data_IF_462659766023
#
_entry.id   IF_462659766023
#
_cell.length_a   1.000
_cell.length_b   1.000
_cell.length_c   1.000
_cell.angle_alpha   90.00
_cell.angle_beta   90.00
_cell.angle_gamma   90.00
#
_symmetry.space_group_name_H-M   'P 1'
#
loop_
_entity.id
_entity.type
_entity.pdbx_description
1 polymer ?
#
# COMPACT_ATOMS: atom_id res chain seq x y z
N UNK A 1 -53.48 23.10 61.53
CA UNK A 1 -53.32 23.76 60.59
C UNK A 1 -51.72 23.71 59.85
N UNK A 2 -52.18 22.61 59.02
CA UNK A 2 -50.56 22.04 58.43
C UNK A 2 -50.84 22.58 57.06
N UNK A 3 -49.95 23.92 56.70
CA UNK A 3 -49.72 24.23 55.32
C UNK A 3 -48.50 23.51 54.82
N UNK A 4 -49.13 23.09 53.46
CA UNK A 4 -48.06 22.74 52.63
C UNK A 4 -47.73 23.41 51.74
N UNK A 5 -46.04 23.73 51.59
CA UNK A 5 -45.50 24.00 50.79
C UNK A 5 -45.13 23.78 49.45
N UNK A 6 -45.89 23.64 48.57
CA UNK A 6 -45.05 23.21 47.24
C UNK A 6 -44.35 24.02 46.47
N UNK A 7 -43.10 22.62 46.27
CA UNK A 7 -41.88 23.36 45.43
C UNK A 7 -42.16 23.12 44.49
N UNK A 8 -41.95 24.01 43.14
CA UNK A 8 -41.87 23.72 41.76
C UNK A 8 -40.50 23.98 41.26
N UNK A 9 -39.81 22.56 41.07
CA UNK A 9 -38.41 22.84 40.74
C UNK A 9 -38.32 22.56 38.76
N UNK A 10 -38.18 24.14 38.48
CA UNK A 10 -37.91 24.31 37.21
C UNK A 10 -37.00 23.88 36.68
N UNK A 11 -36.94 22.72 36.07
CA UNK A 11 -35.68 21.91 35.41
C UNK A 11 -35.70 23.18 34.43
N UNK A 12 -34.66 23.66 34.49
CA UNK A 12 -34.36 24.43 33.09
C UNK A 12 -33.17 23.26 32.18
N UNK A 13 -33.85 22.20 30.74
CA UNK A 13 -33.37 21.61 30.39
C UNK A 13 -32.42 22.32 29.31
N UNK A 14 -31.04 22.51 30.04
CA UNK A 14 -29.79 23.21 29.04
C UNK A 14 -29.43 21.99 27.80
N UNK A 15 -30.31 22.10 27.01
CA UNK A 15 -30.17 21.02 25.76
C UNK A 15 -28.64 21.50 25.53
N UNK A 16 -27.48 20.75 25.77
CA UNK A 16 -25.93 21.31 25.49
C UNK A 16 -25.89 20.63 23.88
N UNK A 17 -26.24 20.88 22.95
CA UNK A 17 -25.87 20.17 21.06
C UNK A 17 -24.71 20.48 21.56
N UNK A 18 -23.80 19.26 22.20
CA UNK A 18 -22.45 18.77 21.36
C UNK A 18 -22.51 19.41 20.18
N UNK A 19 -22.06 20.74 19.58
CA UNK A 19 -21.80 20.86 18.64
C UNK A 19 -20.03 19.82 18.03
N UNK A 20 -20.35 18.80 17.28
CA UNK A 20 -18.89 17.89 17.14
C UNK A 20 -18.54 19.01 16.21
N UNK A 21 -17.25 18.98 16.68
CA UNK A 21 -16.12 19.47 16.23
C UNK A 21 -16.27 19.14 14.41
N UNK A 22 -15.91 19.71 13.24
CA UNK A 22 -15.58 19.10 12.75
C UNK A 22 -14.33 18.58 12.27
N UNK A 23 -14.08 17.16 12.46
CA UNK A 23 -13.09 16.53 12.37
C UNK A 23 -11.87 17.16 11.19
N UNK A 24 -11.10 17.91 11.43
CA UNK A 24 -10.16 19.02 10.52
C UNK A 24 -9.35 17.64 9.63
N UNK A 25 -9.72 16.31 9.93
CA UNK A 25 -8.79 15.44 8.73
C UNK A 25 -9.88 15.29 7.66
N UNK A 26 -9.23 15.50 6.48
CA UNK A 26 -9.52 15.56 5.26
C UNK A 26 -9.98 14.43 4.22
N UNK A 27 -10.53 13.89 3.67
CA UNK A 27 -10.60 12.36 3.30
C UNK A 27 -9.15 11.61 3.12
N UNK A 28 -9.37 10.03 3.60
CA UNK A 28 -7.71 9.03 4.10
C UNK A 28 -7.28 9.60 2.62
N UNK A 29 -6.14 9.37 2.27
CA UNK A 29 -4.97 9.72 1.10
C UNK A 29 -5.13 7.69 0.87
N UNK A 30 -5.47 7.86 -0.50
CA UNK A 30 -5.65 6.58 -1.25
C UNK A 30 -4.59 6.18 -1.60
N UNK A 31 -4.04 5.26 -1.61
CA UNK A 31 -2.44 4.72 -1.55
C UNK A 31 -2.46 3.41 -1.72
N UNK A 32 -1.47 2.88 -3.37
CA UNK A 32 -1.02 1.82 -3.51
C UNK A 32 0.09 1.58 -3.75
N UNK A 33 0.66 0.55 -2.22
CA UNK A 33 2.30 0.10 -2.36
C UNK A 33 2.43 -0.66 -3.16
N UNK A 34 3.95 -0.56 -3.93
CA UNK A 34 4.71 -1.64 -5.00
C UNK A 34 5.91 -1.68 -3.59
N UNK A 35 6.67 -2.44 -4.05
CA UNK A 35 7.63 -3.25 -3.38
C UNK A 35 8.44 -4.33 -3.70
N UNK A 36 10.31 -4.44 -3.65
CA UNK A 36 10.52 -5.75 -3.95
C UNK A 36 11.20 -6.23 -2.38
N UNK A 37 9.95 -6.33 -1.41
CA UNK A 37 10.71 -6.90 0.10
C UNK A 37 10.88 -7.81 -0.05
N UNK A 38 12.23 -8.09 0.41
CA UNK A 38 13.42 -8.84 1.26
C UNK A 38 14.51 -8.73 1.24
N UNK A 39 15.12 -7.63 1.00
CA UNK A 39 16.83 -7.25 0.99
C UNK A 39 16.96 -6.82 2.14
N UNK A 40 16.72 -5.50 2.42
CA UNK A 40 17.20 -4.60 3.12
C UNK A 40 15.32 -4.40 4.08
N UNK A 41 15.71 -3.80 5.14
CA UNK A 41 14.63 -3.80 6.21
C UNK A 41 13.72 -2.61 5.94
N UNK A 42 13.76 -1.88 4.72
CA UNK A 42 13.30 -0.80 4.66
C UNK A 42 12.09 -0.58 4.15
N UNK A 43 11.74 -1.75 3.44
CA UNK A 43 10.06 -2.03 2.82
C UNK A 43 9.64 -2.75 3.96
N UNK A 44 9.92 -3.22 4.70
CA UNK A 44 9.32 -3.49 5.71
C UNK A 44 8.68 -2.50 7.00
N UNK A 45 9.98 -2.07 7.13
CA UNK A 45 9.41 -0.57 7.96
C UNK A 45 8.71 0.69 6.86
N UNK A 46 8.86 0.92 6.14
CA UNK A 46 7.85 1.60 5.16
C UNK A 46 6.35 0.85 4.97
N UNK A 47 5.98 0.13 5.21
CA UNK A 47 4.90 -0.54 4.94
C UNK A 47 4.20 -0.68 6.71
N UNK A 48 5.07 -1.06 7.62
CA UNK A 48 4.97 -0.37 8.95
C UNK A 48 4.25 0.58 9.19
N UNK A 49 4.94 1.92 8.46
CA UNK A 49 4.50 3.05 8.89
C UNK A 49 3.35 3.13 7.80
N UNK A 50 3.00 3.14 6.86
CA UNK A 50 1.56 2.70 6.11
C UNK A 50 0.01 2.11 6.82
N UNK A 51 0.78 1.06 7.46
CA UNK A 51 -0.34 0.74 8.34
C UNK A 51 -0.23 1.40 9.67
N UNK A 52 0.72 1.61 10.28
CA UNK A 52 0.52 2.77 11.51
C UNK A 52 -0.30 4.14 10.78
N UNK A 53 -0.14 4.61 9.79
CA UNK A 53 -1.00 5.35 9.23
C UNK A 53 -2.61 5.52 8.72
N UNK A 54 -2.72 3.70 8.86
CA UNK A 54 -4.26 3.45 8.35
C UNK A 54 -4.85 3.73 9.71
N UNK A 55 -4.28 3.35 10.68
CA UNK A 55 -4.33 2.71 12.10
C UNK A 55 -5.20 4.28 12.29
N UNK A 56 -4.41 5.75 12.15
CA UNK A 56 -4.72 6.83 12.84
C UNK A 56 -5.83 7.61 11.58
N UNK A 57 -6.07 6.65 11.03
CA UNK A 57 -6.83 7.39 9.89
C UNK A 57 -6.52 8.39 8.50
N UNK A 58 -5.28 8.77 8.57
CA UNK A 58 -4.44 9.28 7.90
C UNK A 58 -4.46 9.27 6.33
N UNK A 59 -4.54 7.98 5.82
CA UNK A 59 -4.46 6.62 4.39
C UNK A 59 -5.92 5.83 4.86
N UNK A 60 -5.82 5.68 3.62
CA UNK A 60 -5.61 4.58 2.81
C UNK A 60 -5.35 3.75 1.76
N UNK A 61 -4.80 2.27 2.63
CA UNK A 61 -3.33 1.34 1.62
C UNK A 61 -5.08 0.80 0.76
N UNK A 62 -4.55 0.61 -0.34
CA UNK A 62 -5.95 0.23 -1.25
C UNK A 62 -5.33 -1.43 -1.36
N UNK A 63 -3.82 -1.09 -1.91
CA UNK A 63 -3.34 -3.01 -2.23
C UNK A 63 -1.76 -2.71 -2.05
N UNK A 64 -1.02 -4.06 -1.66
CA UNK A 64 0.51 -4.48 -1.99
C UNK A 64 0.73 -4.86 -2.98
N UNK A 65 1.13 -4.38 -3.86
CA UNK A 65 2.37 -5.13 -5.11
C UNK A 65 3.64 -5.98 -4.69
N UNK A 66 3.90 -7.24 -4.79
CA UNK A 66 5.06 -7.30 -4.86
C UNK A 66 6.21 -7.80 -6.18
N UNK A 67 7.06 -7.42 -6.20
CA UNK A 67 7.64 -7.87 -7.25
C UNK A 67 9.10 -8.53 -7.40
N UNK A 68 9.39 -9.67 -6.66
CA UNK A 68 10.68 -10.11 -6.41
C UNK A 68 10.88 -11.34 -6.47
N UNK A 69 12.06 -12.00 -6.85
CA UNK A 69 12.42 -13.45 -6.86
C UNK A 69 12.61 -13.96 -5.67
N UNK A 70 11.58 -13.95 -4.64
CA UNK A 70 11.64 -14.92 -3.13
C UNK A 70 10.20 -15.08 -3.19
N UNK A 71 10.40 -16.38 -3.35
CA UNK A 71 8.76 -17.30 -2.85
C UNK A 71 7.79 -16.95 -1.42
N UNK A 72 8.73 -16.14 -0.94
CA UNK A 72 8.20 -15.75 0.91
C UNK A 72 7.96 -14.22 1.08
N UNK A 73 8.41 -13.50 -0.05
CA UNK A 73 7.71 -12.13 0.13
C UNK A 73 6.51 -11.86 -0.04
N UNK A 74 5.36 -12.42 -0.65
CA UNK A 74 4.20 -12.49 -0.39
C UNK A 74 3.48 -12.48 0.62
N UNK A 75 4.06 -13.84 1.16
CA UNK A 75 3.59 -14.40 2.14
C UNK A 75 3.99 -13.63 3.58
N UNK A 76 5.43 -12.75 3.85
CA UNK A 76 5.73 -11.90 4.64
C UNK A 76 4.89 -10.75 4.42
N UNK A 77 4.56 -10.32 3.60
CA UNK A 77 3.35 -9.26 3.24
C UNK A 77 2.11 -9.62 4.09
N UNK A 78 1.50 -10.77 3.90
CA UNK A 78 0.35 -11.49 4.27
C UNK A 78 0.58 -11.60 5.73
N UNK A 79 1.45 -11.41 6.26
CA UNK A 79 1.70 -11.91 7.36
C UNK A 79 1.83 -10.49 8.45
N UNK A 80 2.05 -10.02 7.43
CA UNK A 80 2.23 -8.12 8.48
C UNK A 80 1.00 -7.81 8.34
N UNK A 81 0.28 -7.91 7.02
CA UNK A 81 -1.49 -7.36 6.80
C UNK A 81 -2.36 -8.17 8.16
N UNK A 82 -1.86 -9.29 8.40
CA UNK A 82 -2.63 -10.05 9.28
C UNK A 82 -2.48 -9.47 10.88
N UNK A 83 -0.90 -9.15 10.89
CA UNK A 83 -1.18 -8.41 12.33
C UNK A 83 -1.58 -7.26 12.72
N UNK A 84 -1.69 -6.69 11.55
CA UNK A 84 -2.54 -4.90 11.87
C UNK A 84 -3.91 -5.13 11.87
N UNK A 85 -4.02 -6.68 11.27
CA UNK A 85 -5.95 -6.70 10.99
C UNK A 85 -6.24 -6.53 9.89
N UNK A 86 -5.70 -6.16 8.97
CA UNK A 86 -6.23 -5.73 7.64
C UNK A 86 -6.20 -6.93 6.57
N UNK A 87 -6.40 -8.10 7.41
CA UNK A 87 -6.69 -9.38 6.91
C UNK A 87 -7.32 -9.12 5.17
N UNK A 88 -8.37 -8.26 4.44
CA UNK A 88 -8.73 -8.21 2.95
C UNK A 88 -8.36 -7.02 2.42
N UNK A 89 -7.24 -6.82 2.77
CA UNK A 89 -6.14 -5.88 1.81
C UNK A 89 -5.73 -6.70 1.09
N UNK A 90 -5.73 -6.67 -0.45
CA UNK A 90 -5.18 -7.30 -1.55
C UNK A 90 -3.55 -7.29 -1.72
N UNK A 91 -3.13 -8.13 -1.95
CA UNK A 91 -1.59 -8.78 -2.32
C UNK A 91 -1.79 -9.11 -3.82
N UNK A 92 -1.16 -8.47 -4.63
CA UNK A 92 -0.62 -8.19 -6.11
C UNK A 92 0.24 -8.80 -6.47
N UNK A 93 1.06 -9.95 -7.27
CA UNK A 93 2.14 -10.24 -7.33
C UNK A 93 2.85 -9.88 -8.43
N UNK A 94 3.71 -10.14 -8.69
CA UNK A 94 4.37 -9.57 -10.03
C UNK A 94 4.97 -11.19 -10.45
N UNK A 95 4.95 -12.25 -11.37
CA UNK A 95 5.27 -13.18 -11.83
C UNK A 95 6.22 -12.87 -12.81
N UNK A 96 6.68 -11.91 -13.27
CA UNK A 96 7.60 -11.90 -14.64
C UNK A 96 8.94 -11.47 -14.23
N UNK A 97 9.72 -12.31 -13.15
CA UNK A 97 10.75 -11.97 -12.29
C UNK A 97 11.66 -11.53 -12.70
N UNK A 98 12.10 -10.32 -12.58
CA UNK A 98 14.02 -9.98 -12.73
C UNK A 98 14.83 -10.60 -11.96
N UNK A 99 15.75 -10.84 -12.44
CA UNK A 99 16.89 -11.42 -11.80
C UNK A 99 17.74 -10.94 -10.57
N UNK A 100 17.50 -10.62 -9.60
CA UNK A 100 17.87 -10.11 -8.45
C UNK A 100 18.71 -11.03 -7.21
N UNK A 101 19.64 -10.41 -6.84
CA UNK A 101 20.72 -11.06 -5.86
C UNK A 101 20.25 -10.91 -4.42
N UNK A 102 19.95 -11.38 -3.86
CA UNK A 102 19.88 -11.57 -2.55
C UNK A 102 20.41 -11.66 -1.72
N UNK A 103 20.87 -10.42 -0.82
CA UNK A 103 21.90 -10.60 0.05
C UNK A 103 21.59 -10.67 1.40
N UNK A 104 20.31 -10.60 2.03
CA UNK A 104 19.47 -10.94 3.06
C UNK A 104 18.08 -10.99 2.90
N UNK A 105 17.64 -12.10 3.68
CA UNK A 105 16.41 -12.99 3.49
C UNK A 105 15.63 -13.12 4.70
N UNK A 106 15.78 -11.88 5.21
CA UNK A 106 14.57 -12.20 6.04
C UNK A 106 13.09 -12.28 5.77
N UNK A 107 12.19 -12.65 4.81
CA UNK A 107 11.37 -12.74 4.42
C UNK A 107 10.91 -14.30 4.74
N UNK A 108 12.10 -14.61 3.98
CA UNK A 108 11.88 -16.58 4.31
C UNK A 108 12.25 -17.22 5.60
N UNK A 109 13.27 -15.91 6.32
CA UNK A 109 13.72 -16.12 7.90
C UNK A 109 12.66 -16.16 8.64
N UNK A 110 11.82 -14.89 8.45
CA UNK A 110 10.63 -15.10 9.20
C UNK A 110 9.57 -15.51 9.23
N UNK A 111 8.95 -16.10 7.92
CA UNK A 111 7.78 -17.20 7.26
C UNK A 111 7.96 -18.60 7.60
N UNK A 112 9.41 -18.53 8.00
CA UNK A 112 9.89 -20.06 7.98
C UNK A 112 10.13 -20.41 10.12
N UNK A 113 10.23 -19.33 10.15
CA UNK A 113 10.53 -19.45 11.89
C UNK A 113 9.18 -20.29 12.66
N UNK A 114 9.55 -20.89 13.62
CA UNK A 114 8.93 -21.66 14.64
C UNK A 114 9.21 -21.51 16.19
N UNK A 115 8.60 -21.65 16.77
CA UNK A 115 8.19 -21.76 18.37
C UNK A 115 8.96 -23.36 18.97
N UNK A 116 9.12 -23.08 20.18
CA UNK A 116 9.48 -24.81 20.67
C UNK A 116 8.77 -25.31 20.57
N UNK A 117 7.35 -25.33 20.18
CA UNK A 117 6.46 -26.40 19.63
C UNK A 117 7.17 -27.26 18.60
N UNK A 118 7.55 -25.93 17.50
CA UNK A 118 7.69 -26.62 15.90
C UNK A 118 7.14 -25.75 15.06
N UNK A 119 5.51 -25.02 15.61
CA UNK A 119 4.75 -24.66 15.28
C UNK A 119 5.12 -23.48 15.07
N UNK A 120 4.78 -22.34 12.83
CA UNK A 120 5.21 -21.50 12.88
C UNK A 120 4.88 -20.16 13.79
N UNK A 121 6.05 -19.12 13.94
CA UNK A 121 6.15 -18.02 15.25
C UNK A 121 4.82 -17.06 14.84
N UNK A 122 5.00 -16.70 13.26
CA UNK A 122 4.40 -15.71 12.75
C UNK A 122 3.24 -16.46 11.63
N UNK A 123 1.98 -15.93 11.76
CA UNK A 123 1.04 -16.64 11.25
C UNK A 123 0.34 -15.70 9.95
N UNK A 124 0.06 -15.90 8.87
CA UNK A 124 -0.77 -14.84 8.01
C UNK A 124 -1.99 -15.45 7.70
N UNK A 125 -3.00 -15.52 6.46
CA UNK A 125 -3.84 -15.69 6.16
C UNK A 125 -3.74 -17.47 6.00
N UNK A 126 -4.99 -18.27 6.66
CA UNK A 126 -5.39 -19.65 6.50
C UNK A 126 -5.19 -20.39 5.29
N UNK A 127 -5.75 -19.24 4.00
CA UNK A 127 -5.74 -19.13 2.84
C UNK A 127 -5.64 -18.20 2.06
N UNK A 128 -4.72 -17.59 2.45
CA UNK A 128 -3.87 -16.31 1.11
C UNK A 128 -4.37 -16.47 -0.16
N UNK A 129 -4.69 -15.52 -0.50
CA UNK A 129 -5.53 -15.05 -1.67
C UNK A 129 -4.49 -13.74 -2.33
N UNK A 130 -3.53 -14.31 -3.50
CA UNK A 130 -3.10 -13.56 -4.24
C UNK A 130 -3.36 -13.27 -5.83
N UNK A 131 -3.05 -12.02 -6.20
CA UNK A 131 -3.75 -11.53 -7.83
C UNK A 131 -2.85 -11.16 -8.04
N UNK A 132 -2.57 -11.67 -9.71
CA UNK A 132 -1.54 -10.48 -10.90
C UNK A 132 -1.94 -9.18 -9.88
N UNK A 133 -0.50 -8.53 -10.13
CA UNK A 133 -0.20 -7.20 -10.03
C UNK A 133 -0.86 -6.11 -10.94
N UNK A 134 -0.29 -6.30 -12.53
CA UNK A 134 -0.94 -5.17 -13.02
C UNK A 134 -2.50 -5.46 -12.88
N UNK A 135 -3.10 -6.47 -12.87
CA UNK A 135 -4.72 -6.85 -13.08
C UNK A 135 -5.38 -6.37 -11.53
N UNK A 136 -4.33 -6.52 -10.61
CA UNK A 136 -5.10 -5.80 -9.46
C UNK A 136 -4.87 -4.12 -9.32
N UNK A 137 -4.12 -3.97 -10.22
CA UNK A 137 -3.65 -1.97 -9.60
C UNK A 137 -5.08 -1.60 -10.97
N UNK A 138 -5.02 -2.05 -12.21
CA UNK A 138 -5.83 -1.73 -12.74
C UNK A 138 -7.73 -1.57 -12.29
N UNK A 139 -7.53 -2.83 -11.80
CA UNK A 139 -9.26 -3.02 -10.68
C UNK A 139 -9.36 -2.03 -9.45
N UNK A 140 -8.29 -1.75 -8.90
CA UNK A 140 -8.01 -0.60 -7.61
C UNK A 140 -8.05 0.93 -8.13
N UNK A 141 -7.29 1.18 -9.04
CA UNK A 141 -7.50 2.12 -10.04
C UNK A 141 -8.42 2.61 -10.84
N UNK A 142 -9.56 1.93 -11.35
CA UNK A 142 -10.58 1.77 -11.82
C UNK A 142 -11.88 2.41 -10.68
N UNK A 143 -11.69 1.98 -10.08
CA UNK A 143 -12.55 2.14 -8.86
C UNK A 143 -12.66 3.35 -7.97
N UNK A 144 -11.39 4.04 -8.11
CA UNK A 144 -10.63 5.21 -7.51
C UNK A 144 -11.83 6.64 -8.12
N UNK A 145 -11.89 7.46 -6.91
CA UNK A 145 -11.84 8.53 -7.59
C UNK A 145 -10.54 9.17 -8.60
N UNK A 146 -11.13 10.05 -9.21
CA UNK A 146 -10.14 10.75 -10.44
C UNK A 146 -8.99 11.32 -9.96
N UNK A 147 -7.72 11.29 -10.06
CA UNK A 147 -6.56 12.32 -9.47
C UNK A 147 -6.99 11.95 -7.94
N UNK A 148 -7.07 10.49 -7.36
CA UNK A 148 -7.04 10.51 -6.52
C UNK A 148 -5.75 9.60 -5.15
N UNK A 149 -5.46 9.06 -6.39
CA UNK A 149 -4.25 7.51 -5.97
C UNK A 149 -3.02 8.28 -6.06
N UNK A 150 -2.39 8.04 -5.20
CA UNK A 150 -0.61 7.89 -4.96
C UNK A 150 -0.19 6.61 -5.03
N UNK A 151 0.58 6.16 -6.15
CA UNK A 151 0.99 4.99 -5.94
C UNK A 151 2.78 5.22 -5.22
N UNK A 152 2.71 4.42 -4.21
CA UNK A 152 4.23 4.82 -3.61
C UNK A 152 5.10 3.29 -4.20
N UNK A 153 6.33 3.21 -4.60
CA UNK A 153 7.27 2.52 -5.22
C UNK A 153 8.52 2.86 -4.50
N UNK A 154 9.21 1.16 -4.06
CA UNK A 154 10.52 1.13 -3.10
C UNK A 154 11.23 0.16 -3.86
N UNK A 155 10.32 -0.22 -4.93
CA UNK A 155 10.77 -1.74 -5.66
C UNK A 155 11.45 -1.42 -6.90
N UNK A 156 11.75 -2.29 -7.72
CA UNK A 156 11.82 -2.28 -9.14
C UNK A 156 10.50 -1.43 -9.68
N UNK A 157 11.15 -1.09 -11.00
CA UNK A 157 10.23 0.01 -11.73
C UNK A 157 9.03 -1.04 -12.88
N UNK A 158 9.28 -2.46 -12.82
CA UNK A 158 8.64 -3.50 -13.64
C UNK A 158 7.19 -3.41 -13.60
N UNK A 159 6.68 -3.71 -12.65
CA UNK A 159 5.34 -3.34 -12.23
C UNK A 159 4.73 -2.38 -12.78
N UNK A 160 5.59 -1.47 -12.50
CA UNK A 160 3.97 0.17 -13.06
C UNK A 160 4.44 0.40 -14.32
N UNK A 161 5.87 -0.08 -14.73
CA UNK A 161 5.99 0.11 -16.66
C UNK A 161 4.92 -0.97 -17.37
N UNK A 162 4.60 -2.29 -16.99
CA UNK A 162 3.84 -3.20 -16.92
C UNK A 162 2.20 -2.32 -16.94
N UNK A 163 1.80 -1.91 -15.85
CA UNK A 163 0.79 -1.12 -15.27
C UNK A 163 0.87 -0.06 -16.87
N UNK A 164 1.50 0.51 -16.85
CA UNK A 164 1.67 1.70 -18.45
C UNK A 164 1.20 1.16 -19.90
N UNK A 165 2.00 -0.06 -19.88
CA UNK A 165 2.02 -0.67 -21.08
C UNK A 165 0.56 -1.84 -21.11
N UNK A 166 -0.29 -1.70 -20.33
CA UNK A 166 -1.39 -2.50 -20.14
C UNK A 166 -2.52 -1.84 -20.44
N UNK A 167 -3.51 -3.10 -21.38
CA UNK A 167 -4.19 -2.98 -22.72
C UNK A 167 -5.59 -2.51 -21.77
N UNK A 168 -6.88 -2.10 -22.06
CA UNK A 168 -8.06 -2.16 -22.02
C UNK A 168 -8.27 -3.90 -21.69
N UNK A 169 -9.16 -3.46 -20.46
CA UNK A 169 -9.49 -4.82 -20.09
C UNK A 169 -10.99 -4.93 -18.91
N UNK A 170 -11.66 -6.08 -18.58
CA UNK A 170 -12.53 -5.97 -17.83
C UNK A 170 -12.80 -5.09 -16.74
N UNK A 171 -12.14 -4.18 -16.05
CA UNK A 171 -12.23 -2.92 -15.17
C UNK A 171 -12.23 -1.78 -15.80
N UNK A 172 -11.36 -1.81 -17.33
CA UNK A 172 -11.37 0.04 -17.49
C UNK A 172 -11.23 -0.65 -18.93
N UNK A 173 -11.84 0.55 -19.92
CA UNK A 173 -11.81 0.72 -21.28
C UNK A 173 -10.73 1.65 -21.61
N UNK A 174 -9.59 1.94 -20.78
CA UNK A 174 -8.83 2.79 -20.80
C UNK A 174 -7.48 2.18 -20.84
N UNK A 175 -6.23 2.32 -21.83
CA UNK A 175 -5.30 1.79 -21.21
C UNK A 175 -4.48 2.07 -20.22
N UNK A 176 -3.38 1.65 -20.01
CA UNK A 176 -2.88 1.55 -18.96
C UNK A 176 -2.37 3.20 -18.13
N UNK A 177 -1.84 3.89 -19.68
CA UNK A 177 -1.26 5.38 -19.11
C UNK A 177 -2.71 6.29 -18.63
N UNK A 178 -3.69 5.81 -20.00
CA UNK A 178 -5.08 6.72 -19.63
C UNK A 178 -5.34 6.51 -18.02
N UNK A 179 -5.18 5.00 -17.76
CA UNK A 179 -5.78 4.73 -16.63
C UNK A 179 -5.15 5.42 -15.45
N UNK A 180 -3.73 5.37 -15.43
CA UNK A 180 -2.88 5.64 -14.38
C UNK A 180 -2.95 7.73 -14.63
N UNK A 181 -3.29 8.14 -16.12
CA UNK A 181 -3.31 9.41 -16.02
C UNK A 181 -4.42 10.00 -15.64
N UNK A 182 -5.63 9.38 -15.44
CA UNK A 182 -6.83 9.75 -14.96
C UNK A 182 -6.87 9.55 -13.28
N UNK A 183 -6.17 8.43 -13.37
CA UNK A 183 -6.77 8.07 -11.44
C UNK A 183 -5.76 8.25 -10.62
N UNK A 184 -4.06 8.42 -11.11
CA UNK A 184 -2.78 8.80 -10.17
C UNK A 184 -2.89 10.24 -9.99
N UNK A 185 -2.79 10.42 -8.49
CA UNK A 185 -2.37 12.34 -8.06
C UNK A 185 -1.29 12.43 -8.37
N UNK A 186 0.02 11.29 -8.06
CA UNK A 186 1.53 11.63 -8.43
C UNK A 186 1.62 9.75 -7.96
N UNK A 187 2.91 10.19 -8.42
CA UNK A 187 4.01 8.72 -8.00
C UNK A 187 5.35 9.33 -6.90
N UNK A 188 5.20 8.71 -5.60
CA UNK A 188 6.09 8.38 -4.46
C UNK A 188 7.71 7.80 -4.59
N UNK A 189 8.80 7.94 -4.86
CA UNK A 189 9.41 6.87 -5.55
C UNK A 189 11.04 7.03 -5.07
N UNK A 190 11.30 5.62 -4.39
CA UNK A 190 12.56 5.15 -3.67
C UNK A 190 13.26 4.72 -4.96
N UNK A 191 13.72 5.86 -5.64
CA UNK A 191 15.24 5.13 -6.56
C UNK A 191 15.65 6.38 -7.16
N UNK A 192 17.07 5.74 -7.68
CA UNK A 192 18.19 6.71 -8.36
C UNK A 192 19.38 7.33 -7.38
N UNK A 193 20.71 7.58 -8.16
CA UNK A 193 21.39 7.58 -7.08
C UNK A 193 22.03 9.24 -7.82
N UNK A 194 21.68 10.43 -7.01
CA UNK A 194 22.22 11.81 -7.59
C UNK A 194 23.18 12.47 -6.94
N UNK A 195 24.05 11.46 -6.29
CA UNK A 195 25.39 12.75 -5.52
C UNK A 195 26.43 11.56 -6.39
N UNK A 196 26.30 9.79 -6.34
CA UNK A 196 27.86 9.23 -6.87
C UNK A 196 27.90 9.05 -8.40
N UNK A 197 28.01 9.70 -9.38
CA UNK A 197 28.02 9.27 -10.84
C UNK A 197 28.07 7.87 -10.93
N UNK A 198 28.88 6.86 -10.53
CA UNK A 198 28.90 5.62 -10.90
C UNK A 198 28.87 4.49 -9.95
N UNK A 199 27.54 5.06 -9.26
CA UNK A 199 27.04 3.92 -8.63
C UNK A 199 25.41 3.85 -8.88
N UNK A 200 25.12 2.31 -9.08
CA UNK A 200 24.73 1.86 -9.84
C UNK A 200 22.79 1.43 -8.89
N UNK A 201 22.34 2.31 -8.57
CA UNK A 201 21.10 2.13 -7.75
C UNK A 201 20.31 0.98 -8.11
N UNK A 202 19.91 0.23 -7.05
CA UNK A 202 19.26 -1.01 -7.26
C UNK A 202 18.54 -1.25 -8.05
N UNK A 203 16.77 -0.31 -7.37
CA UNK A 203 15.81 -0.67 -8.18
C UNK A 203 15.75 -0.08 -9.69
N UNK A 204 16.83 0.86 -9.74
CA UNK A 204 16.81 1.00 -11.23
C UNK A 204 17.53 0.11 -12.21
N UNK A 205 18.84 -0.49 -11.19
CA UNK A 205 19.44 -1.30 -11.91
C UNK A 205 19.40 -2.52 -12.38
N UNK A 206 18.40 -2.96 -11.68
CA UNK A 206 17.75 -4.33 -12.01
C UNK A 206 16.73 -4.50 -12.71
N UNK A 207 16.31 -3.67 -13.36
CA UNK A 207 15.30 -3.84 -14.62
C UNK A 207 15.85 -2.21 -14.77
N UNK A 208 16.35 -1.85 -16.00
CA UNK A 208 16.80 -0.69 -16.44
C UNK A 208 15.96 0.03 -17.61
N UNK A 209 15.25 -1.02 -18.05
CA UNK A 209 14.27 -1.00 -19.67
C UNK A 209 12.90 -0.76 -18.68
N UNK A 210 12.79 -1.15 -17.48
CA UNK A 210 11.29 -0.81 -17.35
C UNK A 210 11.54 0.56 -16.18
N UNK A 211 12.71 0.72 -15.26
CA UNK A 211 12.63 2.00 -15.24
C UNK A 211 12.54 2.99 -16.34
N UNK A 212 13.46 2.96 -17.46
CA UNK A 212 13.46 3.71 -18.30
C UNK A 212 12.45 4.29 -18.84
N UNK A 213 10.93 2.80 -19.12
CA UNK A 213 10.14 3.02 -20.22
C UNK A 213 9.10 3.93 -18.61
N UNK A 214 9.29 3.43 -17.63
CA UNK A 214 8.44 3.98 -16.75
C UNK A 214 8.71 6.18 -16.18
N UNK A 215 10.08 6.14 -16.53
CA UNK A 215 10.22 7.42 -15.98
C UNK A 215 9.94 8.56 -17.48
N UNK A 216 10.48 8.17 -18.91
CA UNK A 216 9.69 8.89 -20.24
C UNK A 216 8.37 8.38 -20.38
N UNK A 217 7.74 7.62 -19.76
CA UNK A 217 6.30 7.42 -20.25
C UNK A 217 5.34 7.79 -19.22
N UNK A 218 5.40 8.50 -18.05
CA UNK A 218 4.50 8.65 -16.68
C UNK A 218 3.82 9.86 -17.43
N UNK A 219 2.31 9.84 -17.58
CA UNK A 219 2.13 11.00 -17.47
C UNK A 219 1.28 11.58 -15.91
N UNK A 220 2.20 11.17 -15.12
CA UNK A 220 1.56 11.76 -13.94
C UNK A 220 3.02 12.80 -13.47
N UNK A 221 2.92 13.67 -12.07
CA UNK A 221 4.41 14.02 -11.25
C UNK A 221 4.65 12.46 -10.61
N UNK A 222 6.25 12.53 -10.87
CA UNK A 222 7.13 11.98 -9.80
C UNK A 222 7.82 12.50 -8.63
N UNK A 223 7.83 12.26 -7.45
CA UNK A 223 8.27 12.87 -6.28
C UNK A 223 9.53 12.11 -5.56
#
# INVERSE_FOLDING_TARGET
MKRLFLLTILLCGCSMLAAAAPDGKGKPQAIIFETDMGNDIDDAMALDLLFKNMDQGNIKLLGVGVHKNNPYSKSFIDIMRCWYGYKKMPIGVNSACVTDMECVDYCTKTVQMKNEAGEPLFTGSKKPKYEEAVEMYRRLLAKADDNSVVIVTVGFSTTIAQLLESQPDKYSSLSGEELVAKKVKYFSIMAGEFVQKDFREYNIWNDLEASKYFFDHSPRPMV
#
